data_IF_628736441251
#
_entry.id   IF_628736441251
#
_cell.length_a   1.000
_cell.length_b   1.000
_cell.length_c   1.000
_cell.angle_alpha   90.00
_cell.angle_beta   90.00
_cell.angle_gamma   90.00
#
_symmetry.space_group_name_H-M   'P 1'
#
loop_
_entity.id
_entity.type
_entity.pdbx_description
1 polymer ?
#
# COMPACT_ATOMS: atom_id res chain seq x y z
N UNK A 1 -9.80 12.32 -66.04
CA UNK A 1 -8.64 10.94 -66.17
C UNK A 1 -8.67 10.29 -65.07
N UNK A 2 -8.94 8.96 -65.29
CA UNK A 2 -8.08 7.72 -64.86
C UNK A 2 -7.67 7.68 -63.51
N UNK A 3 -8.93 7.02 -62.43
CA UNK A 3 -8.49 5.74 -62.20
C UNK A 3 -7.77 4.60 -61.90
N UNK A 4 -7.85 4.63 -60.51
CA UNK A 4 -7.32 2.53 -59.67
C UNK A 4 -6.11 3.30 -58.65
N UNK A 5 -5.71 2.58 -57.83
CA UNK A 5 -6.54 1.08 -57.41
C UNK A 5 -6.44 1.43 -55.95
N UNK A 6 -7.47 0.60 -55.21
CA UNK A 6 -7.41 -0.18 -53.71
C UNK A 6 -6.55 -0.84 -53.34
N UNK A 7 -5.74 -0.55 -52.13
CA UNK A 7 -5.02 -1.39 -51.59
C UNK A 7 -5.97 -2.07 -50.25
N UNK A 8 -6.83 -3.25 -50.04
CA UNK A 8 -6.80 -4.09 -48.79
C UNK A 8 -5.69 -4.54 -48.35
N UNK A 9 -5.03 -3.83 -47.08
CA UNK A 9 -4.20 -4.54 -46.46
C UNK A 9 -5.22 -5.45 -45.05
N UNK A 10 -4.79 -6.70 -45.09
CA UNK A 10 -5.25 -7.51 -44.15
C UNK A 10 -5.04 -7.28 -42.80
N UNK A 11 -5.52 -7.26 -41.78
CA UNK A 11 -6.01 -7.43 -40.12
C UNK A 11 -5.08 -9.00 -40.26
N UNK A 12 -3.82 -8.95 -40.38
CA UNK A 12 -3.25 -9.88 -38.99
C UNK A 12 -2.98 -9.50 -37.80
N UNK A 13 -4.40 -10.06 -36.53
CA UNK A 13 -4.08 -9.33 -35.48
C UNK A 13 -3.03 -10.03 -34.84
N UNK A 14 -1.75 -9.72 -34.00
CA UNK A 14 -1.00 -10.10 -32.87
C UNK A 14 -1.78 -10.83 -32.36
N UNK A 15 -1.80 -12.26 -32.32
CA UNK A 15 -1.85 -13.48 -31.19
C UNK A 15 -0.35 -13.34 -30.75
N UNK A 16 0.17 -13.05 -29.56
CA UNK A 16 1.13 -12.91 -28.96
C UNK A 16 0.89 -14.77 -28.49
N UNK A 17 1.54 -15.77 -28.81
CA UNK A 17 1.36 -17.00 -28.36
C UNK A 17 2.52 -17.22 -27.76
N UNK A 18 2.66 -16.96 -26.29
CA UNK A 18 3.80 -17.77 -25.54
C UNK A 18 3.58 -18.83 -25.96
N UNK A 19 5.09 -19.91 -26.57
CA UNK A 19 4.86 -21.15 -27.30
C UNK A 19 5.78 -21.76 -25.88
N UNK A 20 6.32 -20.85 -24.79
CA UNK A 20 7.17 -21.00 -23.93
C UNK A 20 6.41 -21.75 -22.65
N UNK A 21 4.94 -21.13 -22.71
CA UNK A 21 4.31 -21.91 -21.34
C UNK A 21 3.31 -23.08 -21.36
N UNK A 22 2.82 -23.03 -22.92
CA UNK A 22 2.12 -24.26 -23.25
C UNK A 22 2.95 -25.55 -22.31
N UNK A 23 4.31 -25.72 -22.98
CA UNK A 23 5.20 -26.82 -22.69
C UNK A 23 5.46 -26.90 -21.14
N UNK A 24 5.57 -25.82 -20.34
CA UNK A 24 6.17 -25.86 -18.78
C UNK A 24 4.44 -26.35 -17.90
N UNK A 25 3.19 -25.76 -18.86
CA UNK A 25 2.01 -26.39 -17.79
C UNK A 25 1.67 -27.72 -18.32
N UNK A 26 1.84 -27.96 -19.40
CA UNK A 26 1.92 -29.50 -19.66
C UNK A 26 2.58 -30.44 -18.76
N UNK A 27 4.00 -29.99 -18.36
CA UNK A 27 5.19 -30.82 -17.51
C UNK A 27 4.34 -30.70 -16.10
N UNK A 28 4.00 -29.70 -15.58
CA UNK A 28 3.47 -29.64 -13.96
C UNK A 28 1.98 -30.40 -14.14
N UNK A 29 1.32 -29.85 -15.07
CA UNK A 29 -0.11 -30.99 -14.95
C UNK A 29 0.48 -32.48 -15.11
N UNK A 30 1.34 -32.81 -15.61
CA UNK A 30 1.94 -34.46 -15.22
C UNK A 30 2.48 -34.58 -14.70
N UNK A 31 2.91 -33.78 -13.77
CA UNK A 31 3.95 -34.16 -12.67
C UNK A 31 3.43 -33.97 -11.70
N UNK A 32 2.24 -33.45 -11.44
CA UNK A 32 1.07 -33.31 -10.34
C UNK A 32 0.27 -34.01 -10.09
N UNK A 33 -0.11 -34.60 -11.56
CA UNK A 33 -1.11 -35.71 -11.41
C UNK A 33 -0.09 -37.14 -10.84
N UNK A 34 0.91 -37.70 -11.31
CA UNK A 34 1.89 -38.57 -11.07
C UNK A 34 2.32 -38.30 -8.58
N UNK A 35 2.31 -37.11 -8.32
CA UNK A 35 2.28 -36.87 -7.41
C UNK A 35 1.49 -37.17 -6.33
N UNK A 36 0.23 -36.74 -6.81
CA UNK A 36 -1.40 -37.16 -6.39
C UNK A 36 -1.93 -38.52 -5.81
N UNK A 37 -0.77 -39.52 -7.13
CA UNK A 37 -1.61 -41.25 -7.47
C UNK A 37 -0.03 -41.70 -6.20
N UNK A 38 0.75 -40.65 -5.55
CA UNK A 38 1.90 -41.37 -4.88
C UNK A 38 1.18 -41.02 -3.55
N UNK A 39 0.35 -40.11 -2.74
CA UNK A 39 0.02 -39.33 -1.84
C UNK A 39 -1.27 -40.55 -1.42
N UNK A 40 -1.55 -40.90 -2.14
CA UNK A 40 -2.87 -42.30 -2.33
C UNK A 40 -2.04 -43.58 -2.07
N UNK A 41 -0.96 -43.88 -2.06
CA UNK A 41 -0.52 -45.28 -1.93
C UNK A 41 -0.38 -45.81 -0.29
N UNK A 42 0.41 -44.39 0.31
CA UNK A 42 0.72 -44.92 1.55
C UNK A 42 -0.25 -45.06 2.60
N UNK A 43 0.00 -46.36 3.69
CA UNK A 43 -1.13 -46.28 5.13
C UNK A 43 -0.27 -46.24 6.16
N UNK A 44 -1.10 -45.23 6.76
CA UNK A 44 -0.71 -44.30 7.65
C UNK A 44 -0.74 -45.31 9.02
N UNK A 45 0.08 -45.79 9.67
CA UNK A 45 0.67 -46.14 11.50
C UNK A 45 1.96 -45.51 11.84
N UNK A 46 1.60 -44.20 12.84
CA UNK A 46 2.10 -43.80 13.74
C UNK A 46 1.45 -43.63 15.31
N UNK A 47 2.15 -44.48 16.48
CA UNK A 47 1.37 -44.28 17.45
C UNK A 47 2.97 -43.10 18.21
N UNK A 48 3.02 -41.90 18.74
CA UNK A 48 3.34 -41.28 19.85
C UNK A 48 3.11 -40.83 20.88
N UNK A 49 3.58 -40.99 21.95
CA UNK A 49 3.35 -40.74 23.32
C UNK A 49 4.36 -39.18 23.71
N UNK A 50 3.49 -38.30 24.19
CA UNK A 50 3.93 -37.49 24.73
C UNK A 50 4.14 -37.57 26.43
N UNK A 51 5.08 -36.91 26.71
CA UNK A 51 5.55 -36.90 28.29
C UNK A 51 6.02 -34.94 28.54
N UNK A 52 5.12 -34.81 30.01
CA UNK A 52 5.64 -33.02 30.02
C UNK A 52 6.31 -33.39 31.10
N UNK A 53 6.93 -31.79 31.73
CA UNK A 53 7.73 -32.13 33.18
C UNK A 53 7.00 -30.66 33.48
N UNK A 54 7.17 -30.26 34.62
CA UNK A 54 6.58 -29.59 36.17
C UNK A 54 6.85 -28.05 35.96
N UNK A 55 6.12 -27.48 36.57
CA UNK A 55 6.18 -25.74 37.18
C UNK A 55 6.99 -26.10 38.81
N UNK A 56 7.67 -24.78 38.98
CA UNK A 56 8.04 -24.60 40.09
C UNK A 56 7.54 -22.89 40.50
N UNK A 57 7.46 -22.66 42.20
CA UNK A 57 7.18 -21.02 42.55
C UNK A 57 8.25 -20.75 43.79
N UNK A 58 8.51 -19.18 43.18
CA UNK A 58 8.50 -18.52 44.57
C UNK A 58 8.12 -17.06 44.39
N UNK A 59 7.62 -16.47 45.84
CA UNK A 59 7.76 -15.20 46.35
C UNK A 59 8.39 -14.84 46.68
N UNK A 60 8.58 -13.08 46.52
CA UNK A 60 8.50 -12.15 47.90
C UNK A 60 9.07 -10.60 47.21
N UNK A 61 8.18 -9.82 47.75
CA UNK A 61 8.56 -8.43 48.20
C UNK A 61 9.08 -7.93 49.17
N UNK A 62 9.86 -6.97 49.70
CA UNK A 62 9.19 -5.47 49.47
C UNK A 62 9.80 -4.14 48.82
N UNK A 63 9.16 -3.03 48.60
CA UNK A 63 9.07 -1.58 48.50
C UNK A 63 10.45 -0.59 49.05
N UNK A 64 10.79 0.12 48.02
CA UNK A 64 10.90 1.91 48.13
C UNK A 64 11.93 2.67 49.37
N UNK A 65 12.37 3.53 49.28
CA UNK A 65 12.48 4.88 48.16
C UNK A 65 13.49 5.71 48.29
N UNK A 66 13.26 6.71 47.33
CA UNK A 66 14.28 8.13 47.45
C UNK A 66 15.39 8.27 46.81
N UNK A 67 15.56 9.69 46.08
CA UNK A 67 16.08 10.92 46.25
C UNK A 67 17.75 10.81 46.50
N UNK A 68 18.46 11.04 44.84
CA UNK A 68 19.13 12.54 45.40
C UNK A 68 19.67 12.65 43.98
N UNK A 69 19.29 14.16 43.68
CA UNK A 69 20.09 15.11 42.72
C UNK A 69 21.73 15.25 42.47
N UNK A 70 22.14 15.38 41.05
CA UNK A 70 23.15 16.36 40.72
C UNK A 70 24.53 15.52 40.49
N UNK A 71 24.88 16.09 39.35
CA UNK A 71 25.84 16.19 38.57
C UNK A 71 26.28 16.87 37.24
N UNK A 72 27.05 18.30 37.50
CA UNK A 72 27.75 18.79 36.88
C UNK A 72 28.07 18.24 35.65
N UNK A 73 28.18 19.09 34.83
CA UNK A 73 29.07 19.59 33.70
C UNK A 73 30.45 18.39 33.46
N UNK A 74 30.73 18.53 32.04
CA UNK A 74 32.30 18.26 31.49
C UNK A 74 32.51 16.52 31.30
N UNK A 75 32.28 16.29 29.97
CA UNK A 75 33.49 16.19 28.72
C UNK A 75 33.49 15.85 27.90
N UNK A 76 34.34 16.24 26.51
CA UNK A 76 34.26 15.71 25.19
C UNK A 76 35.39 14.48 25.39
N UNK A 77 34.60 13.41 24.33
CA UNK A 77 35.58 12.59 24.03
C UNK A 77 35.27 11.87 22.51
N UNK A 78 36.00 12.35 22.12
CA UNK A 78 35.83 11.95 19.69
C UNK A 78 36.81 10.35 20.40
N UNK A 79 35.78 9.73 19.95
CA UNK A 79 36.81 7.90 19.76
C UNK A 79 36.67 7.97 18.04
N UNK A 80 37.84 8.50 17.67
CA UNK A 80 38.23 7.73 16.27
C UNK A 80 38.10 6.18 16.53
N UNK A 81 37.66 5.32 15.62
CA UNK A 81 37.87 4.41 14.77
C UNK A 81 37.36 4.12 13.79
N UNK A 82 38.51 4.03 12.33
CA UNK A 82 38.71 4.07 11.36
C UNK A 82 38.05 1.99 11.01
N UNK A 83 37.64 1.99 10.01
CA UNK A 83 37.87 0.85 9.29
C UNK A 83 37.09 0.79 7.95
N UNK A 84 37.68 0.74 7.14
CA UNK A 84 37.68 0.57 5.90
C UNK A 84 37.61 -0.78 5.73
N UNK A 85 36.20 -1.07 5.05
CA UNK A 85 35.56 -2.40 4.48
C UNK A 85 34.99 -1.90 2.94
N UNK A 86 36.25 -2.63 1.87
CA UNK A 86 35.44 -2.32 0.52
C UNK A 86 35.12 -3.94 0.44
N UNK A 87 33.83 -3.78 -0.20
CA UNK A 87 33.08 -5.11 -0.40
C UNK A 87 32.52 -4.58 -2.31
N UNK A 88 33.69 -5.09 -3.09
CA UNK A 88 32.71 -4.97 -4.38
C UNK A 88 31.99 -6.98 -4.48
N UNK A 89 30.90 -7.20 -5.46
CA UNK A 89 30.93 -8.24 -5.88
C UNK A 89 29.45 -8.01 -6.33
N UNK A 90 30.07 -7.96 -7.80
CA UNK A 90 28.81 -8.47 -8.65
C UNK A 90 28.06 -9.66 -8.70
N UNK A 91 26.77 -9.44 -8.59
CA UNK A 91 26.26 -10.74 -9.03
C UNK A 91 24.03 -10.58 -8.24
N UNK A 92 23.31 -11.17 -9.50
CA UNK A 92 21.82 -10.29 -9.56
C UNK A 92 21.16 -11.06 -8.59
N UNK A 93 20.72 -10.39 -7.84
CA UNK A 93 19.09 -10.75 -7.03
C UNK A 93 18.51 -11.76 -7.78
N UNK A 94 18.12 -12.75 -6.89
CA UNK A 94 17.63 -13.69 -6.86
C UNK A 94 16.10 -13.93 -5.87
N UNK A 95 14.92 -13.76 -6.49
CA UNK A 95 13.68 -12.94 -6.59
C UNK A 95 13.57 -14.69 -5.47
N UNK A 96 13.43 -14.58 -4.35
CA UNK A 96 12.89 -15.03 -2.99
C UNK A 96 11.30 -15.07 -2.55
N UNK A 97 10.65 -15.79 -3.19
CA UNK A 97 9.32 -15.51 -2.62
C UNK A 97 9.24 -16.40 -1.07
N UNK A 98 8.98 -15.71 -0.38
CA UNK A 98 8.85 -16.41 0.52
C UNK A 98 6.97 -16.07 1.19
N UNK A 99 6.96 -17.35 1.32
CA UNK A 99 5.21 -17.57 1.77
C UNK A 99 5.17 -17.00 2.98
N UNK A 100 4.11 -15.82 3.09
CA UNK A 100 3.79 -15.30 4.72
C UNK A 100 3.19 -16.75 5.39
N UNK A 101 3.61 -17.32 6.33
CA UNK A 101 2.74 -18.16 7.30
C UNK A 101 1.77 -17.49 8.16
N UNK A 102 0.24 -17.30 8.13
CA UNK A 102 -0.47 -17.26 8.85
C UNK A 102 -0.08 -17.22 10.26
N UNK A 103 0.41 -16.03 10.95
CA UNK A 103 0.14 -16.37 12.82
C UNK A 103 -1.54 -16.19 12.78
N UNK A 104 -1.99 -17.23 13.68
CA UNK A 104 -3.60 -17.06 13.91
C UNK A 104 -3.43 -15.86 15.75
N UNK A 105 -4.41 -15.05 15.68
CA UNK A 105 -4.83 -14.10 16.38
C UNK A 105 -4.92 -14.68 17.31
N UNK A 106 -4.73 -14.45 18.55
CA UNK A 106 -5.36 -14.73 19.64
C UNK A 106 -6.99 -14.07 20.13
N UNK A 107 -7.97 -15.24 19.84
CA UNK A 107 -9.33 -15.06 20.84
C UNK A 107 -9.69 -15.09 22.13
N UNK A 108 -10.08 -13.12 21.92
CA UNK A 108 -10.96 -12.69 23.47
C UNK A 108 -11.60 -14.16 24.05
N UNK A 109 -11.51 -14.87 24.62
CA UNK A 109 -12.28 -15.64 26.12
C UNK A 109 -13.82 -15.15 26.52
N UNK A 110 -14.91 -15.31 26.34
CA UNK A 110 -15.31 -14.92 27.96
C UNK A 110 -15.88 -16.05 28.35
N UNK A 111 -15.91 -16.14 30.05
CA UNK A 111 -16.29 -17.43 30.28
C UNK A 111 -17.45 -17.78 30.49
N UNK A 112 -17.69 -19.11 30.46
CA UNK A 112 -19.13 -19.60 30.93
C UNK A 112 -18.08 -21.01 31.83
N UNK A 113 -18.76 -20.85 33.08
CA UNK A 113 -18.68 -21.98 34.00
C UNK A 113 -19.95 -22.80 33.92
N UNK A 114 -19.90 -24.55 33.24
CA UNK A 114 -21.21 -25.22 33.97
C UNK A 114 -20.50 -26.88 33.63
N UNK A 115 -20.23 -27.09 35.41
CA UNK A 115 -19.77 -28.46 35.56
C UNK A 115 -21.42 -29.45 35.59
N UNK A 116 -20.74 -30.84 34.79
CA UNK A 116 -21.76 -31.90 35.29
C UNK A 116 -20.75 -32.96 34.45
N UNK A 117 -20.80 -33.82 35.30
CA UNK A 117 -19.88 -35.19 35.04
C UNK A 117 -20.64 -36.54 34.75
N UNK A 118 -20.43 -37.11 33.78
CA UNK A 118 -21.07 -38.78 33.42
C UNK A 118 -20.26 -39.14 32.17
N UNK A 119 -19.18 -41.09 32.87
CA UNK A 119 -18.77 -41.61 31.54
C UNK A 119 -19.90 -42.64 31.62
N UNK A 120 -19.49 -43.33 30.15
CA UNK A 120 -20.32 -43.73 29.28
C UNK A 120 -18.71 -44.77 28.31
N UNK A 121 -19.48 -46.49 29.04
CA UNK A 121 -18.44 -47.48 28.43
C UNK A 121 -18.27 -47.69 27.47
N UNK A 122 -16.81 -48.25 26.54
CA UNK A 122 -16.94 -48.82 25.61
C UNK A 122 -17.57 -50.39 25.25
N UNK A 123 -17.63 -50.97 24.43
CA UNK A 123 -17.62 -52.27 23.85
C UNK A 123 -17.59 -52.56 22.20
N UNK A 124 -16.81 -53.40 22.16
CA UNK A 124 -16.26 -53.75 20.72
C UNK A 124 -16.56 -55.13 19.98
N UNK A 125 -17.46 -55.16 19.27
CA UNK A 125 -17.92 -55.96 18.49
C UNK A 125 -17.47 -56.01 17.50
N UNK A 126 -16.47 -57.02 16.76
CA UNK A 126 -16.05 -56.80 15.55
C UNK A 126 -16.96 -57.95 14.55
N UNK A 127 -17.87 -57.46 13.57
CA UNK A 127 -18.44 -58.06 12.77
C UNK A 127 -17.30 -58.24 11.32
N UNK A 128 -17.18 -59.69 11.21
CA UNK A 128 -16.69 -60.19 9.92
C UNK A 128 -16.95 -59.72 8.45
N UNK A 129 -16.55 -59.30 7.43
CA UNK A 129 -17.56 -58.85 6.47
C UNK A 129 -17.09 -59.93 5.17
N UNK A 130 -18.95 -60.16 4.83
CA UNK A 130 -18.89 -61.36 3.82
C UNK A 130 -18.10 -61.60 2.24
N UNK A 131 -17.94 -62.64 1.94
CA UNK A 131 -16.87 -63.58 1.12
C UNK A 131 -17.19 -62.52 -0.40
N UNK A 132 -18.56 -61.81 -0.42
CA UNK A 132 -19.31 -61.61 -1.97
C UNK A 132 -18.38 -60.32 -2.17
N UNK A 133 -17.79 -59.47 -0.92
CA UNK A 133 -17.29 -57.81 -1.23
C UNK A 133 -15.72 -57.99 -1.49
N UNK A 134 -15.52 -59.49 -1.19
CA UNK A 134 -13.57 -59.37 -1.85
C UNK A 134 -13.35 -59.43 -3.58
N UNK A 135 -14.30 -60.04 -3.73
CA UNK A 135 -14.17 -60.27 -5.15
C UNK A 135 -14.98 -58.98 -6.25
N UNK A 136 -15.65 -58.01 -5.51
CA UNK A 136 -15.16 -56.72 -6.09
C UNK A 136 -14.57 -56.04 -5.72
N UNK A 137 -13.40 -55.89 -4.79
CA UNK A 137 -12.35 -55.19 -4.32
C UNK A 137 -11.31 -55.48 -5.38
N UNK A 138 -11.09 -57.22 -5.85
CA UNK A 138 -10.27 -58.02 -6.88
C UNK A 138 -10.57 -57.32 -7.94
N UNK A 139 -11.81 -57.36 -8.24
CA UNK A 139 -11.79 -56.57 -9.91
C UNK A 139 -11.69 -55.64 -9.55
N UNK A 140 -12.05 -54.18 -8.87
CA UNK A 140 -11.93 -53.11 -8.82
C UNK A 140 -10.19 -52.57 -8.72
N UNK A 141 -9.67 -53.45 -8.12
CA UNK A 141 -7.85 -53.30 -8.08
C UNK A 141 -7.26 -53.97 -9.58
N UNK A 142 -7.93 -54.83 -10.36
CA UNK A 142 -7.30 -54.62 -11.88
C UNK A 142 -7.93 -53.80 -12.74
N UNK A 143 -8.91 -53.18 -12.57
CA UNK A 143 -9.75 -51.81 -13.44
C UNK A 143 -8.94 -51.00 -13.00
N UNK A 144 -8.36 -50.20 -11.69
CA UNK A 144 -7.25 -49.49 -10.97
C UNK A 144 -5.83 -49.70 -11.74
N UNK A 145 -5.33 -51.02 -11.57
CA UNK A 145 -4.06 -50.79 -11.65
C UNK A 145 -3.59 -51.40 -13.34
N UNK A 146 -5.07 -51.66 -14.30
CA UNK A 146 -4.47 -52.18 -15.55
C UNK A 146 -5.33 -51.15 -16.82
N UNK A 147 -6.72 -50.56 -16.27
CA UNK A 147 -7.31 -50.18 -17.08
C UNK A 147 -7.04 -48.64 -17.30
N UNK A 148 -6.79 -47.84 -15.56
CA UNK A 148 -6.30 -46.42 -15.93
C UNK A 148 -4.87 -46.33 -16.79
N UNK A 149 -4.28 -47.35 -16.10
CA UNK A 149 -2.77 -46.83 -17.11
C UNK A 149 -2.95 -46.89 -18.42
N UNK A 150 -3.27 -47.82 -18.85
CA UNK A 150 -3.66 -47.98 -20.62
C UNK A 150 -4.51 -46.96 -21.19
N UNK A 151 -5.38 -45.81 -20.30
CA UNK A 151 -6.36 -44.94 -21.16
C UNK A 151 -5.39 -43.71 -20.84
N UNK A 152 -4.38 -43.38 -19.82
CA UNK A 152 -3.60 -42.59 -19.86
C UNK A 152 -2.07 -42.55 -20.79
N UNK A 153 -1.74 -43.66 -20.93
CA UNK A 153 -0.87 -44.31 -22.06
C UNK A 153 -1.66 -43.92 -23.57
N UNK A 154 -2.90 -43.78 -24.24
CA UNK A 154 -3.28 -43.29 -25.17
C UNK A 154 -3.61 -42.22 -25.30
N UNK A 155 -4.08 -41.41 -24.15
CA UNK A 155 -4.27 -39.53 -23.79
C UNK A 155 -2.97 -38.78 -24.50
N UNK A 156 -2.12 -39.61 -23.82
CA UNK A 156 -0.59 -39.13 -23.92
C UNK A 156 -0.14 -39.18 -25.22
N UNK A 157 -0.22 -40.55 -25.98
CA UNK A 157 -0.40 -41.32 -27.79
C UNK A 157 -0.78 -39.74 -28.26
N UNK A 158 -1.94 -40.11 -28.00
CA UNK A 158 -2.73 -38.78 -29.03
C UNK A 158 -2.53 -37.27 -28.73
N UNK A 159 -2.05 -37.24 -27.47
CA UNK A 159 -1.54 -35.78 -27.85
C UNK A 159 0.19 -35.10 -28.24
N UNK A 160 0.63 -36.04 -27.98
CA UNK A 160 2.36 -36.63 -28.62
C UNK A 160 2.04 -36.08 -30.47
N UNK A 161 0.74 -37.01 -30.86
CA UNK A 161 0.46 -37.03 -32.37
C UNK A 161 -0.11 -35.67 -33.15
N UNK A 162 -0.99 -35.15 -32.20
CA UNK A 162 -1.57 -33.98 -32.57
C UNK A 162 -0.37 -32.62 -32.32
N UNK A 163 0.61 -32.74 -31.30
CA UNK A 163 1.52 -31.89 -31.25
C UNK A 163 2.99 -31.54 -32.60
N UNK A 164 3.11 -33.03 -33.14
CA UNK A 164 3.93 -32.98 -34.41
C UNK A 164 3.27 -32.46 -35.53
N UNK A 165 1.84 -32.53 -35.79
CA UNK A 165 0.89 -32.00 -36.73
C UNK A 165 0.43 -31.00 -36.78
N UNK A 166 0.93 -30.05 -35.10
CA UNK A 166 1.07 -28.72 -35.07
C UNK A 166 2.62 -28.12 -35.44
N UNK A 167 3.34 -29.05 -35.48
CA UNK A 167 4.97 -28.34 -35.56
C UNK A 167 5.39 -28.47 -36.54
N UNK A 168 4.87 -29.58 -37.85
CA UNK A 168 5.55 -29.73 -39.37
C UNK A 168 4.66 -28.94 -40.15
N UNK A 169 4.19 -27.95 -39.81
CA UNK A 169 3.20 -26.98 -40.33
C UNK A 169 3.51 -25.78 -40.66
N UNK A 170 4.52 -25.19 -39.78
CA UNK A 170 5.56 -23.65 -40.22
C UNK A 170 5.99 -23.69 -40.64
N UNK A 171 6.46 -24.32 -41.71
CA UNK A 171 7.76 -23.97 -42.90
C UNK A 171 7.78 -22.28 -43.05
N UNK A 172 7.87 -21.22 -41.75
CA UNK A 172 8.10 -19.84 -42.25
C UNK A 172 9.37 -19.45 -42.18
N UNK A 173 10.08 -19.28 -43.17
CA UNK A 173 11.68 -19.15 -43.44
C UNK A 173 12.22 -17.74 -43.26
N UNK A 174 11.99 -17.36 -41.78
CA UNK A 174 12.21 -16.00 -41.20
C UNK A 174 13.63 -15.31 -41.82
N UNK A 175 13.81 -14.41 -42.94
CA UNK A 175 14.67 -13.46 -43.00
C UNK A 175 14.91 -12.89 -42.16
N UNK A 176 15.68 -12.87 -41.05
CA UNK A 176 15.66 -11.37 -40.15
C UNK A 176 16.51 -10.47 -41.00
N UNK A 177 15.75 -9.70 -41.48
CA UNK A 177 16.14 -8.26 -41.57
C UNK A 177 16.71 -7.76 -40.47
N UNK A 178 18.16 -7.39 -40.40
CA UNK A 178 18.24 -6.07 -39.05
C UNK A 178 17.72 -5.07 -38.83
N UNK A 179 16.45 -4.88 -39.25
CA UNK A 179 15.47 -3.38 -38.81
C UNK A 179 15.89 -3.13 -37.00
N UNK A 180 16.41 -1.87 -37.01
CA UNK A 180 16.43 -1.15 -36.06
C UNK A 180 15.86 -1.72 -34.51
N UNK A 181 16.33 -2.21 -33.70
CA UNK A 181 16.04 -2.60 -32.54
C UNK A 181 15.23 -1.10 -31.83
N UNK A 182 14.19 -1.30 -32.05
CA UNK A 182 12.80 -0.54 -31.14
C UNK A 182 13.13 -0.60 -29.99
N UNK A 183 14.10 1.00 -29.67
CA UNK A 183 14.15 1.27 -28.42
C UNK A 183 13.15 1.12 -27.55
N UNK A 184 12.83 0.08 -26.50
CA UNK A 184 11.91 0.46 -25.77
C UNK A 184 12.07 1.80 -24.78
N UNK A 185 11.63 2.96 -24.46
CA UNK A 185 11.41 4.02 -23.98
C UNK A 185 11.81 3.45 -22.81
N UNK A 186 13.04 3.63 -21.88
CA UNK A 186 13.05 3.37 -20.84
C UNK A 186 12.73 4.27 -20.12
N UNK A 187 11.20 4.20 -19.34
CA UNK A 187 11.31 5.79 -18.47
C UNK A 187 12.08 5.82 -17.60
N UNK A 188 13.32 6.36 -17.65
CA UNK A 188 13.95 7.27 -16.37
C UNK A 188 13.84 7.76 -15.76
N UNK A 189 13.89 6.99 -14.46
CA UNK A 189 13.07 7.71 -12.98
C UNK A 189 14.18 8.70 -12.71
N UNK A 190 13.96 9.55 -12.02
CA UNK A 190 15.04 11.00 -11.29
C UNK A 190 16.11 10.49 -10.36
N UNK A 191 14.87 9.19 -9.71
CA UNK A 191 16.17 8.39 -8.71
C UNK A 191 14.91 6.96 -8.74
N UNK A 192 16.11 6.09 -8.81
CA UNK A 192 15.95 4.54 -9.20
C UNK A 192 14.95 4.13 -7.80
N UNK A 193 15.81 4.63 -6.49
CA UNK A 193 14.85 4.59 -5.14
C UNK A 193 13.51 4.65 -5.17
N UNK A 194 13.10 5.86 -5.81
CA UNK A 194 11.72 5.99 -5.65
C UNK A 194 11.11 5.15 -6.43
N UNK A 195 11.52 4.41 -7.38
CA UNK A 195 10.47 3.80 -8.19
C UNK A 195 10.61 2.44 -7.13
N UNK A 196 11.56 1.88 -6.92
CA UNK A 196 11.82 0.97 -6.28
C UNK A 196 10.70 1.00 -4.92
N UNK A 197 10.81 1.88 -4.13
CA UNK A 197 10.28 1.75 -3.04
C UNK A 197 8.78 1.83 -3.34
N UNK A 198 8.09 2.52 -4.24
CA UNK A 198 6.75 2.85 -4.75
C UNK A 198 6.49 1.12 -5.34
N UNK A 199 7.06 0.54 -5.82
CA UNK A 199 7.14 -1.18 -6.30
C UNK A 199 6.76 -1.62 -5.21
N UNK A 200 7.97 -1.30 -4.35
CA UNK A 200 7.79 -2.41 -2.96
C UNK A 200 6.56 -2.18 -2.06
N UNK A 201 6.06 -0.99 -1.93
CA UNK A 201 4.66 -1.33 -1.60
C UNK A 201 3.24 -1.33 -2.29
N UNK A 202 3.46 -0.57 -3.97
CA UNK A 202 2.22 -1.83 -4.72
C UNK A 202 2.39 -3.27 -4.34
N UNK A 203 3.28 -3.83 -4.42
CA UNK A 203 3.84 -5.05 -4.23
C UNK A 203 3.06 -6.14 -2.68
N UNK A 204 3.72 -5.29 -1.85
CA UNK A 204 3.57 -5.43 -0.11
C UNK A 204 1.56 -5.06 -0.06
N UNK A 205 1.17 -4.78 -0.86
CA UNK A 205 -0.22 -4.26 -0.22
C UNK A 205 -1.02 -5.39 -1.88
N UNK A 206 -0.04 -5.82 -3.16
CA UNK A 206 -0.69 -6.21 -3.74
C UNK A 206 -2.27 -7.49 -3.43
N UNK A 207 -1.93 -8.56 -2.71
CA UNK A 207 -3.05 -9.62 -2.37
C UNK A 207 -4.07 -8.93 -1.12
N UNK A 208 -3.45 -7.82 -0.75
CA UNK A 208 -4.41 -7.57 0.85
C UNK A 208 -5.67 -7.14 0.42
N UNK A 209 -7.03 -7.28 0.89
CA UNK A 209 -8.24 -6.60 -0.08
C UNK A 209 -8.39 -5.34 0.65
N UNK A 210 -9.12 -4.45 -0.40
CA UNK A 210 -8.64 -3.05 -0.66
C UNK A 210 -9.50 -2.66 1.04
N UNK A 211 -10.54 -2.68 1.72
CA UNK A 211 -10.96 -2.93 2.97
C UNK A 211 -9.64 -3.10 4.40
N UNK A 212 -8.74 -4.02 3.89
CA UNK A 212 -7.88 -4.23 5.25
C UNK A 212 -6.48 -3.08 4.76
N UNK A 213 -6.26 -3.00 3.80
CA UNK A 213 -5.12 -2.01 4.30
C UNK A 213 -5.12 -0.61 5.26
N UNK A 214 -5.91 -0.85 5.76
CA UNK A 214 -5.61 0.68 6.86
C UNK A 214 -5.38 -0.42 8.12
N UNK A 215 -5.39 -1.52 8.29
CA UNK A 215 -4.64 -2.24 9.22
C UNK A 215 -3.30 -2.87 8.76
N UNK A 216 -3.43 -3.07 7.58
CA UNK A 216 -1.71 -4.03 7.35
C UNK A 216 -0.88 -2.91 6.62
N UNK A 217 -0.87 -1.40 6.39
CA UNK A 217 -0.22 -0.49 5.58
C UNK A 217 0.71 -0.23 6.60
N UNK A 218 0.71 0.16 7.50
CA UNK A 218 1.69 0.10 8.72
C UNK A 218 2.82 -0.41 8.75
N UNK A 219 2.35 -1.93 8.28
CA UNK A 219 3.47 -3.23 8.48
C UNK A 219 4.30 -3.81 6.83
N UNK A 220 3.72 -2.63 6.01
CA UNK A 220 3.66 -2.42 4.30
C UNK A 220 5.06 -1.94 4.24
N UNK A 221 4.70 -0.71 5.05
CA UNK A 221 5.71 0.46 4.97
C UNK A 221 6.76 0.14 5.81
N UNK A 222 7.12 -0.26 7.03
CA UNK A 222 8.02 -0.99 7.90
C UNK A 222 8.90 -2.21 7.05
N UNK A 223 8.57 -2.98 6.25
CA UNK A 223 8.92 -3.72 5.50
C UNK A 223 9.80 -2.88 4.48
N UNK A 224 9.18 -2.37 3.71
CA UNK A 224 9.64 -1.28 2.40
C UNK A 224 11.01 -0.39 3.05
N UNK A 225 10.76 0.29 3.89
CA UNK A 225 11.52 0.75 4.83
C UNK A 225 13.13 0.44 5.36
N UNK A 226 12.28 -0.86 5.77
CA UNK A 226 14.01 -1.78 5.89
C UNK A 226 14.53 -2.53 4.44
N UNK A 227 14.20 -2.56 3.41
CA UNK A 227 14.57 -2.87 2.46
C UNK A 227 15.16 -1.82 1.26
N UNK A 228 14.33 -0.34 1.52
CA UNK A 228 14.88 0.62 0.63
C UNK A 228 15.20 1.54 1.60
N UNK A 229 16.34 2.10 1.49
CA UNK A 229 16.86 3.10 2.39
C UNK A 229 16.84 4.88 1.96
N UNK A 230 15.47 5.27 1.81
CA UNK A 230 15.60 6.49 1.41
C UNK A 230 15.91 7.47 2.45
N UNK A 231 16.48 8.50 2.62
CA UNK A 231 16.59 9.59 3.64
C UNK A 231 15.87 10.45 4.20
N UNK A 232 15.25 10.50 5.02
CA UNK A 232 14.20 10.97 5.77
C UNK A 232 14.75 12.40 6.80
N UNK A 233 15.72 12.39 6.04
CA UNK A 233 16.52 13.94 7.94
C UNK A 233 15.97 14.65 6.81
N UNK A 234 15.38 15.49 6.00
CA UNK A 234 15.15 16.48 5.16
C UNK A 234 13.40 16.72 5.32
N UNK A 235 12.83 15.46 6.01
CA UNK A 235 11.03 15.77 6.33
C UNK A 235 10.94 15.83 7.83
N UNK A 236 10.73 17.44 7.54
CA UNK A 236 10.51 17.81 9.19
C UNK A 236 9.56 18.31 9.60
N UNK A 237 9.45 17.45 11.06
CA UNK A 237 8.12 17.15 11.52
C UNK A 237 7.81 18.88 12.45
N UNK A 238 6.47 18.92 12.20
CA UNK A 238 5.80 20.31 12.97
C UNK A 238 4.71 20.28 13.76
N UNK A 239 4.78 20.54 14.55
CA UNK A 239 3.75 19.73 16.25
C UNK A 239 2.90 20.73 16.10
N UNK A 240 1.46 20.53 15.81
CA UNK A 240 0.45 20.99 16.82
C UNK A 240 0.15 20.66 18.38
N UNK A 241 -0.89 20.57 19.04
CA UNK A 241 -1.27 20.30 20.29
C UNK A 241 -1.35 18.47 20.41
N UNK A 242 -1.97 17.86 19.42
CA UNK A 242 -2.32 16.54 19.65
C UNK A 242 -1.81 16.13 18.32
N UNK A 243 -0.81 16.54 17.11
CA UNK A 243 -0.37 16.32 16.05
C UNK A 243 0.94 16.46 15.34
N UNK A 244 1.58 15.92 14.61
CA UNK A 244 2.92 16.43 13.62
C UNK A 244 2.89 16.43 12.45
N UNK A 245 2.13 17.44 11.88
CA UNK A 245 2.56 17.83 10.29
C UNK A 245 4.68 17.55 9.62
N UNK A 246 4.07 16.99 8.57
CA UNK A 246 5.96 17.28 7.82
C UNK A 246 5.66 18.10 6.91
N UNK A 247 6.83 18.52 6.39
CA UNK A 247 7.21 19.72 5.77
C UNK A 247 8.58 19.37 5.36
N UNK A 248 9.04 19.15 3.67
CA UNK A 248 10.21 19.68 3.30
C UNK A 248 10.88 21.27 3.11
N UNK A 249 11.65 21.49 3.61
CA UNK A 249 11.90 23.32 2.97
C UNK A 249 11.93 23.08 1.64
N UNK A 250 12.07 23.97 1.08
CA UNK A 250 12.57 24.07 -0.22
C UNK A 250 14.37 24.29 -0.66
N UNK A 251 14.52 23.55 -1.25
CA UNK A 251 16.12 23.62 -1.67
C UNK A 251 16.87 24.69 -1.61
N UNK A 252 16.62 26.01 -2.57
CA UNK A 252 16.96 26.82 -2.32
C UNK A 252 15.99 28.08 -1.47
N UNK A 253 16.01 28.52 -0.75
CA UNK A 253 14.90 29.16 -0.15
C UNK A 253 15.04 31.02 -0.83
N UNK A 254 16.09 31.30 -1.13
CA UNK A 254 15.95 32.60 -2.32
C UNK A 254 15.20 32.51 -3.43
N UNK A 255 15.13 31.29 -3.96
CA UNK A 255 14.49 31.09 -5.21
C UNK A 255 13.21 30.70 -5.00
N UNK A 256 12.49 30.44 -3.50
CA UNK A 256 11.39 30.06 -3.24
C UNK A 256 10.38 31.88 -3.56
N UNK A 257 9.49 31.80 -4.18
CA UNK A 257 8.61 32.74 -4.66
C UNK A 257 6.81 32.28 -5.09
N UNK A 258 6.04 32.84 -4.86
CA UNK A 258 5.07 32.55 -5.70
C UNK A 258 4.87 31.13 -4.63
N UNK A 259 5.15 31.03 -3.99
CA UNK A 259 4.76 29.79 -2.70
C UNK A 259 3.01 29.57 -2.29
N UNK A 260 2.12 28.57 -2.53
CA UNK A 260 1.16 28.46 -2.07
C UNK A 260 1.02 27.11 -0.68
N UNK A 261 0.68 27.68 0.51
CA UNK A 261 0.53 27.16 1.39
C UNK A 261 -1.22 27.06 1.92
N UNK A 262 -1.64 26.01 1.50
CA UNK A 262 -3.13 25.73 1.55
C UNK A 262 -3.70 24.40 2.74
N UNK A 263 -4.56 25.42 3.47
CA UNK A 263 -5.50 24.58 4.73
C UNK A 263 -6.42 24.47 4.65
N UNK A 264 -6.72 22.97 4.68
CA UNK A 264 -8.47 23.00 4.32
C UNK A 264 -8.90 21.84 5.95
N UNK A 265 -9.94 22.55 6.95
CA UNK A 265 -9.94 22.42 8.05
C UNK A 265 -9.02 23.06 8.52
N UNK A 266 -8.82 24.54 9.43
CA UNK A 266 -8.28 24.96 9.96
C UNK A 266 -7.87 24.26 11.60
N UNK A 267 -8.78 24.21 11.98
CA UNK A 267 -9.71 23.71 13.55
C UNK A 267 -8.98 24.78 14.15
N UNK A 268 -8.92 24.59 15.38
CA UNK A 268 -8.64 25.34 16.83
C UNK A 268 -6.92 25.49 17.00
N UNK A 269 -6.25 24.96 16.25
CA UNK A 269 -4.66 25.28 16.31
C UNK A 269 -4.26 25.43 14.92
N UNK A 270 -3.56 26.49 14.95
CA UNK A 270 -2.77 26.75 13.36
C UNK A 270 -1.19 26.55 13.83
N UNK A 271 -0.53 26.38 14.63
CA UNK A 271 0.68 26.40 15.27
C UNK A 271 1.74 26.09 14.23
N UNK A 272 1.27 25.13 13.03
CA UNK A 272 1.85 24.83 12.00
C UNK A 272 1.87 25.84 11.28
N UNK A 273 1.11 26.33 11.07
CA UNK A 273 0.93 27.44 9.83
C UNK A 273 1.54 28.26 10.25
N UNK A 274 1.33 29.18 11.30
CA UNK A 274 2.23 30.11 11.99
C UNK A 274 4.07 29.78 11.87
N UNK A 275 4.41 28.28 12.19
CA UNK A 275 5.57 28.57 12.16
C UNK A 275 6.03 28.82 10.49
N UNK A 276 5.07 27.66 9.74
CA UNK A 276 5.50 27.68 8.14
C UNK A 276 5.72 29.44 7.81
N UNK A 277 4.48 30.48 8.36
CA UNK A 277 4.75 31.71 7.74
C UNK A 277 5.81 32.24 8.47
N UNK A 278 5.66 32.10 9.90
CA UNK A 278 7.25 32.99 9.95
C UNK A 278 8.63 32.62 9.24
N UNK A 279 8.82 31.14 9.03
CA UNK A 279 9.80 30.86 8.02
C UNK A 279 9.74 31.31 6.54
N UNK A 280 9.03 31.34 6.29
CA UNK A 280 9.13 31.84 4.90
C UNK A 280 8.03 33.06 4.21
N UNK A 281 7.50 33.94 5.18
CA UNK A 281 7.37 35.15 5.48
C UNK A 281 6.21 35.38 4.32
N UNK A 282 6.65 36.39 3.52
CA UNK A 282 5.65 36.82 2.18
C UNK A 282 5.96 36.25 0.93
N UNK A 283 7.12 35.69 0.98
CA UNK A 283 7.57 34.30 0.00
C UNK A 283 6.15 33.31 -0.90
N UNK A 284 5.49 32.78 0.39
CA UNK A 284 4.51 32.21 0.51
C UNK A 284 3.27 33.00 1.01
N UNK A 285 2.16 32.22 0.04
CA UNK A 285 0.79 33.07 0.10
C UNK A 285 -0.16 32.00 0.75
N UNK A 286 -0.75 31.80 1.88
CA UNK A 286 -1.00 31.02 3.01
C UNK A 286 -2.56 31.33 2.87
N UNK A 287 -3.75 30.34 2.07
CA UNK A 287 -4.94 30.38 1.93
C UNK A 287 -5.73 29.30 2.99
N UNK A 288 -6.36 29.40 3.90
CA UNK A 288 -7.20 28.58 4.88
C UNK A 288 -8.51 28.74 4.94
N UNK A 289 -8.89 27.38 4.28
CA UNK A 289 -10.81 27.36 4.23
C UNK A 289 -11.06 25.73 5.48
N UNK A 290 -12.00 26.75 5.83
CA UNK A 290 -12.80 26.33 6.84
C UNK A 290 -14.30 26.95 7.51
N UNK A 291 -15.48 26.09 7.62
CA UNK A 291 -16.95 26.78 7.96
C UNK A 291 -17.30 27.44 9.53
N UNK A 292 -15.93 27.01 10.62
CA UNK A 292 -16.34 27.87 11.86
C UNK A 292 -15.59 28.88 12.01
N UNK A 293 -16.39 30.12 11.69
CA UNK A 293 -15.48 31.42 12.09
C UNK A 293 -15.61 32.27 13.66
N UNK A 294 -16.10 31.06 14.24
CA UNK A 294 -16.07 32.11 16.18
C UNK A 294 -14.29 31.69 16.05
N UNK A 295 -13.66 31.09 15.90
CA UNK A 295 -12.46 30.92 16.55
C UNK A 295 -11.55 30.82 15.28
N UNK A 296 -11.72 30.02 13.98
CA UNK A 296 -10.80 29.53 13.39
C UNK A 296 -10.62 31.16 12.22
N UNK A 297 -11.58 31.66 12.09
CA UNK A 297 -11.08 32.76 11.67
C UNK A 297 -10.16 33.92 12.28
N UNK A 298 -10.24 33.64 13.91
CA UNK A 298 -9.80 35.06 14.07
C UNK A 298 -8.00 35.02 14.75
N UNK A 299 -8.03 33.20 14.17
CA UNK A 299 -6.46 32.46 14.16
C UNK A 299 -5.79 32.67 13.17
N UNK A 300 -6.89 32.09 11.93
CA UNK A 300 -6.16 32.12 11.02
C UNK A 300 -5.86 33.64 9.98
N UNK A 301 -6.67 34.43 10.57
CA UNK A 301 -6.15 35.92 9.64
C UNK A 301 -4.86 36.61 9.84
N UNK A 302 -4.61 36.45 10.85
CA UNK A 302 -3.19 36.98 10.80
C UNK A 302 -1.85 36.16 10.04
N UNK A 303 -2.13 35.00 9.96
CA UNK A 303 -1.29 34.17 8.96
C UNK A 303 -1.46 34.25 7.28
N UNK A 304 -2.90 34.40 6.88
CA UNK A 304 -3.33 34.05 5.58
C UNK A 304 -5.11 34.48 5.19
N UNK A 305 -4.90 34.45 3.89
CA UNK A 305 -6.47 34.65 3.79
C UNK A 305 -7.70 33.69 4.40
N UNK A 306 -8.76 33.72 4.77
CA UNK A 306 -9.55 32.87 5.24
C UNK A 306 -10.91 32.81 4.32
N UNK A 307 -11.44 31.85 4.47
CA UNK A 307 -12.44 31.26 3.58
C UNK A 307 -13.21 30.57 4.65
N UNK A 308 -15.19 31.54 4.97
CA UNK A 308 -15.68 30.95 5.97
C UNK A 308 -16.64 30.03 5.04
N UNK A 309 -16.01 28.71 4.80
CA UNK A 309 -16.66 26.94 3.84
C UNK A 309 -16.12 26.32 4.18
N UNK A 310 -16.66 25.42 4.07
CA UNK A 310 -15.94 23.95 3.75
C UNK A 310 -15.44 23.66 2.54
N UNK A 311 -14.36 23.02 2.14
CA UNK A 311 -14.18 22.27 1.12
C UNK A 311 -14.01 21.08 0.71
N UNK A 312 -14.50 20.16 -0.73
CA UNK A 312 -15.15 18.78 -0.15
C UNK A 312 -14.85 18.78 -2.21
N UNK A 313 -15.74 17.79 -2.21
CA UNK A 313 -15.61 16.96 -3.75
C UNK A 313 -16.44 17.62 -4.62
N UNK A 314 -17.62 18.28 -4.05
CA UNK A 314 -18.96 18.90 -4.91
C UNK A 314 -18.76 20.40 -4.32
N UNK A 315 -20.11 21.39 -4.88
CA UNK A 315 -20.12 22.32 -4.63
C UNK A 315 -21.78 22.21 -3.82
N UNK A 316 -22.02 22.57 -2.56
CA UNK A 316 -23.14 22.37 -1.68
C UNK A 316 -23.62 22.47 -0.62
N UNK A 317 -24.31 22.40 -0.06
CA UNK A 317 -25.12 22.95 1.39
C UNK A 317 -25.13 21.57 2.27
N UNK A 318 -24.21 20.78 2.88
CA UNK A 318 -24.31 19.87 3.66
C UNK A 318 -24.48 19.60 5.25
N UNK A 319 -24.83 18.68 6.10
CA UNK A 319 -24.70 18.84 7.22
C UNK A 319 -23.61 17.82 7.68
N UNK A 320 -22.59 18.70 8.32
CA UNK A 320 -21.51 18.89 8.64
C UNK A 320 -21.03 18.28 10.29
N UNK A 321 -20.62 17.20 10.91
CA UNK A 321 -20.73 17.38 12.50
C UNK A 321 -19.18 17.96 12.54
N UNK A 322 -19.29 19.10 13.78
CA UNK A 322 -18.10 20.10 13.73
C UNK A 322 -17.96 20.03 15.74
N UNK A 323 -16.67 20.57 15.95
CA UNK A 323 -16.49 21.01 17.19
C UNK A 323 -16.29 22.65 17.08
N UNK A 324 -17.23 23.21 17.28
CA UNK A 324 -17.24 24.81 17.38
C UNK A 324 -16.86 25.29 18.81
N UNK A 325 -16.60 24.76 19.90
CA UNK A 325 -16.11 24.82 21.00
C UNK A 325 -15.03 24.60 21.55
N UNK A 326 -13.58 24.65 21.54
CA UNK A 326 -12.60 24.13 21.42
C UNK A 326 -12.43 23.23 22.87
N UNK A 327 -13.44 23.93 23.89
CA UNK A 327 -13.59 23.76 25.11
C UNK A 327 -14.89 22.57 25.38
N UNK A 328 -15.52 22.64 24.51
CA UNK A 328 -16.60 21.53 24.73
C UNK A 328 -15.83 20.18 23.98
N UNK A 329 -16.47 19.11 24.78
CA UNK A 329 -16.08 17.88 23.87
C UNK A 329 -17.51 17.72 22.80
N UNK A 330 -18.44 18.60 22.75
CA UNK A 330 -19.27 17.78 21.86
C UNK A 330 -19.29 18.56 20.72
N UNK A 331 -19.83 17.69 19.57
CA UNK A 331 -19.74 17.81 18.33
C UNK A 331 -20.78 17.86 17.91
N UNK A 332 -21.13 19.46 17.18
CA UNK A 332 -23.08 19.45 16.59
C UNK A 332 -23.33 19.30 15.37
N UNK A 333 -23.68 19.12 15.20
CA UNK A 333 -24.74 19.21 13.15
C UNK A 333 -24.79 20.61 12.48
N UNK A 334 -24.47 20.93 11.75
CA UNK A 334 -24.63 22.16 11.30
C UNK A 334 -24.36 22.50 9.69
N UNK A 335 -25.47 22.81 9.09
CA UNK A 335 -25.26 23.11 8.04
C UNK A 335 -23.97 23.95 7.34
N UNK A 336 -23.15 23.76 6.49
CA UNK A 336 -22.37 24.57 5.98
C UNK A 336 -22.14 24.63 4.49
N UNK A 337 -21.72 25.67 4.01
CA UNK A 337 -21.84 25.55 2.54
C UNK A 337 -20.12 24.81 2.49
N UNK A 338 -19.98 23.96 1.06
CA UNK A 338 -19.06 23.17 0.72
C UNK A 338 -18.65 23.90 -0.42
N UNK A 339 -17.71 24.21 -0.84
CA UNK A 339 -17.19 24.33 -2.01
C UNK A 339 -16.14 23.27 -2.74
N UNK A 340 -16.29 23.09 -4.05
CA UNK A 340 -15.96 21.57 -4.78
C UNK A 340 -14.47 22.08 -5.17
N UNK A 341 -13.29 21.45 -4.95
CA UNK A 341 -12.00 22.04 -4.63
C UNK A 341 -11.03 22.04 -5.73
N UNK A 342 -11.27 22.03 -6.75
CA UNK A 342 -11.32 22.61 -7.98
C UNK A 342 -11.43 24.05 -7.99
N UNK A 343 -12.96 24.38 -7.87
CA UNK A 343 -13.65 25.41 -7.60
C UNK A 343 -12.97 26.99 -6.80
N UNK A 344 -12.59 25.88 -5.34
CA UNK A 344 -12.16 26.70 -4.48
C UNK A 344 -11.05 27.85 -4.78
N UNK A 345 -9.51 26.51 -5.24
CA UNK A 345 -8.14 26.76 -5.58
C UNK A 345 -8.51 27.62 -7.23
N UNK A 346 -9.70 27.62 -8.06
CA UNK A 346 -9.54 28.36 -9.55
C UNK A 346 -10.14 30.17 -9.15
N UNK A 347 -11.52 29.64 -8.30
CA UNK A 347 -12.03 31.12 -7.95
C UNK A 347 -11.94 31.66 -6.99
N UNK A 348 -11.45 31.05 -5.61
CA UNK A 348 -11.42 32.18 -4.61
C UNK A 348 -9.96 31.79 -3.81
N UNK A 349 -9.27 30.83 -3.88
CA UNK A 349 -8.15 30.81 -3.67
C UNK A 349 -6.84 31.93 -4.61
N UNK A 350 -7.83 31.72 -5.82
CA UNK A 350 -7.36 32.04 -7.19
C UNK A 350 -5.65 31.38 -6.98
N UNK A 351 -5.08 30.25 -7.06
CA UNK A 351 -4.42 29.95 -7.31
C UNK A 351 -4.07 29.63 -8.94
N UNK A 352 -2.65 30.12 -9.44
CA UNK A 352 -3.04 30.13 -10.57
C UNK A 352 -2.16 28.75 -10.86
N UNK A 353 -2.89 28.09 -12.03
CA UNK A 353 -2.34 26.83 -12.31
C UNK A 353 -1.18 26.24 -13.39
N UNK A 354 -1.03 27.45 -13.75
CA UNK A 354 0.80 27.41 -14.07
C UNK A 354 1.59 26.86 -12.46
N UNK A 355 1.26 27.68 -11.85
CA UNK A 355 2.25 27.93 -10.51
C UNK A 355 1.62 26.06 -9.85
N UNK A 356 2.60 25.62 -8.33
CA UNK A 356 2.45 24.60 -8.10
C UNK A 356 1.82 25.07 -6.76
N UNK A 357 1.03 23.81 -5.91
CA UNK A 357 0.81 24.48 -4.48
C UNK A 357 1.59 23.62 -4.09
N UNK A 358 2.39 24.15 -3.05
CA UNK A 358 4.07 23.70 -2.17
C UNK A 358 3.52 22.99 -1.09
N UNK A 359 2.20 23.05 -0.23
CA UNK A 359 1.97 22.43 0.42
C UNK A 359 0.14 22.12 0.98
N UNK A 360 0.18 21.43 1.38
CA UNK A 360 -1.44 20.82 1.60
C UNK A 360 -1.91 20.58 2.39
N UNK A 361 -2.54 21.16 3.49
CA UNK A 361 -2.67 20.47 4.92
C UNK A 361 -4.29 20.09 5.10
N UNK A 362 -4.89 19.02 5.06
CA UNK A 362 -5.75 18.26 4.41
C UNK A 362 -6.49 17.40 5.88
N UNK A 363 -7.40 18.49 6.80
CA UNK A 363 -7.64 17.47 7.84
C UNK A 363 -9.75 18.03 7.81
N UNK A 364 -10.33 17.62 6.81
CA UNK A 364 -11.97 18.14 6.61
C UNK A 364 -12.97 17.13 7.03
N UNK A 365 -12.84 16.65 8.70
CA UNK A 365 -13.67 15.49 9.04
C UNK A 365 -14.50 14.58 8.28
N UNK A 366 -14.13 13.78 7.59
CA UNK A 366 -14.36 13.05 6.68
C UNK A 366 -14.53 12.91 5.39
N UNK A 367 -14.51 14.23 4.79
CA UNK A 367 -14.39 14.87 3.66
C UNK A 367 -13.13 14.24 2.70
N UNK A 368 -12.22 13.46 3.30
CA UNK A 368 -11.14 13.35 2.50
C UNK A 368 -11.17 12.08 1.88
N UNK A 369 -12.41 11.80 2.06
CA UNK A 369 -12.25 10.22 1.04
C UNK A 369 -12.90 10.35 0.02
N UNK A 370 -13.72 11.42 -0.15
CA UNK A 370 -14.58 11.76 -1.13
C UNK A 370 -13.25 12.50 -2.25
N UNK A 371 -12.15 13.22 -1.70
CA UNK A 371 -11.14 13.71 -2.48
C UNK A 371 -9.77 13.16 -2.47
N UNK A 372 -9.87 11.60 -2.47
CA UNK A 372 -9.25 10.93 -2.82
C UNK A 372 -8.65 10.98 -4.12
N UNK A 373 -9.60 11.04 -4.97
CA UNK A 373 -9.22 11.12 -6.43
C UNK A 373 -8.56 12.34 -7.02
N UNK A 374 -8.79 13.25 -6.18
CA UNK A 374 -8.02 13.86 -6.89
C UNK A 374 -6.54 13.79 -6.93
N UNK A 375 -6.11 13.13 -6.37
CA UNK A 375 -4.14 13.25 -6.54
C UNK A 375 -3.98 12.15 -7.21
N UNK A 376 -4.92 11.09 -7.92
CA UNK A 376 -4.53 10.09 -9.00
C UNK A 376 -3.48 10.96 -10.05
N UNK A 377 -3.16 10.12 -11.10
CA UNK A 377 -2.61 10.42 -12.23
C UNK A 377 -3.70 10.40 -13.58
N UNK A 378 -3.73 11.67 -13.82
CA UNK A 378 -4.63 12.33 -14.94
C UNK A 378 -6.53 12.32 -13.57
N UNK A 379 -5.73 12.85 -12.80
CA UNK A 379 -7.24 12.96 -11.17
C UNK A 379 -7.92 14.22 -11.94
N UNK A 380 -8.35 14.57 -10.98
CA UNK A 380 -9.20 15.98 -10.94
C UNK A 380 -8.48 17.02 -10.82
N UNK A 381 -7.00 17.23 -9.82
CA UNK A 381 -6.25 18.35 -9.73
C UNK A 381 -5.28 18.23 -11.61
N UNK A 382 -5.16 17.32 -12.05
CA UNK A 382 -4.42 16.78 -13.36
C UNK A 382 -4.99 18.15 -14.22
N UNK A 383 -6.79 17.04 -14.55
CA UNK A 383 -7.33 17.72 -15.33
C UNK A 383 -7.89 19.24 -15.46
N UNK A 384 -7.77 19.61 -14.49
CA UNK A 384 -7.49 21.27 -13.95
C UNK A 384 -6.68 21.74 -14.15
N UNK A 385 -5.32 21.46 -14.44
CA UNK A 385 -3.82 21.73 -13.92
C UNK A 385 -3.24 22.34 -13.07
N UNK A 386 -3.61 21.63 -11.91
CA UNK A 386 -3.11 22.32 -10.61
C UNK A 386 -2.13 20.55 -10.62
N UNK A 387 -1.09 21.28 -9.74
CA UNK A 387 0.14 20.18 -8.97
C UNK A 387 0.43 20.33 -7.89
N UNK A 388 0.30 19.36 -6.56
CA UNK A 388 0.68 19.86 -5.71
C UNK A 388 2.21 18.99 -5.13
N UNK A 389 2.63 19.72 -4.77
CA UNK A 389 4.24 19.04 -4.65
C UNK A 389 4.55 18.40 -3.26
N UNK A 390 3.40 18.90 -1.99
CA UNK A 390 3.97 17.68 -0.66
C UNK A 390 2.49 17.82 -0.24
N UNK A 391 1.92 17.31 0.79
CA UNK A 391 0.60 17.65 0.94
C UNK A 391 0.77 16.62 2.81
N UNK A 392 -0.23 16.88 3.67
CA UNK A 392 -0.56 16.38 5.18
C UNK A 392 -2.09 15.74 4.94
N UNK A 393 -2.51 14.64 5.08
CA UNK A 393 -3.45 13.95 5.26
C UNK A 393 -3.55 13.43 6.59
N UNK A 394 -5.00 13.57 7.70
CA UNK A 394 -5.92 13.18 8.48
C UNK A 394 -6.73 12.29 8.03
N UNK A 395 -6.80 11.33 7.98
CA UNK A 395 -7.57 10.44 7.35
C UNK A 395 -8.43 9.72 9.00
N UNK A 396 -9.67 10.70 9.03
CA UNK A 396 -10.89 10.12 10.21
C UNK A 396 -11.64 8.61 10.13
N UNK A 397 -11.30 8.09 11.16
CA UNK A 397 -11.60 7.04 11.48
C UNK A 397 -12.91 5.97 10.52
N UNK A 398 -12.02 4.95 9.84
CA UNK A 398 -13.27 4.93 8.75
C UNK A 398 -14.25 3.69 9.17
N UNK A 399 -15.58 4.28 8.09
CA UNK A 399 -16.25 3.11 8.15
C UNK A 399 -16.00 1.87 7.04
N UNK A 400 -16.73 0.95 6.89
CA UNK A 400 -16.16 -0.06 5.99
C UNK A 400 -16.09 0.61 3.94
N UNK A 401 -16.94 1.22 3.86
CA UNK A 401 -16.62 1.75 2.60
C UNK A 401 -15.52 2.59 2.44
N UNK A 402 -15.43 3.63 3.55
CA UNK A 402 -14.29 4.43 3.61
C UNK A 402 -12.92 3.89 3.61
N UNK A 403 -12.91 2.75 4.19
CA UNK A 403 -11.33 1.63 4.48
C UNK A 403 -11.44 1.34 2.90
N UNK A 404 -12.31 1.23 2.20
CA UNK A 404 -12.29 0.37 1.17
C UNK A 404 -11.85 1.75 -0.16
N UNK A 405 -12.45 2.41 0.19
CA UNK A 405 -12.02 4.00 -0.73
C UNK A 405 -10.32 3.97 -0.42
N UNK A 406 -9.89 4.20 0.65
CA UNK A 406 -8.78 4.79 1.25
C UNK A 406 -7.80 3.40 0.99
N UNK A 407 -7.62 2.33 1.19
CA UNK A 407 -7.10 0.77 0.38
C UNK A 407 -6.93 1.25 -0.90
N UNK A 408 -7.74 1.38 -1.67
CA UNK A 408 -7.78 1.80 -3.40
C UNK A 408 -6.75 2.72 -3.68
N UNK A 409 -7.06 3.93 -2.81
CA UNK A 409 -6.16 4.88 -2.75
C UNK A 409 -4.71 4.77 -2.80
N UNK A 410 -4.70 4.59 -1.83
CA UNK A 410 -2.80 3.32 -1.42
C UNK A 410 -2.27 2.67 -2.52
N UNK A 411 -2.74 1.83 -2.86
CA UNK A 411 -2.66 1.17 -3.48
C UNK A 411 -2.61 1.86 -5.31
N UNK A 412 -3.74 2.86 -5.48
CA UNK A 412 -3.46 3.37 -6.43
C UNK A 412 -2.35 4.55 -6.55
N UNK A 413 -1.96 4.68 -5.79
CA UNK A 413 -1.10 6.01 -5.27
C UNK A 413 0.36 5.09 -5.36
N UNK A 414 0.57 4.45 -4.82
CA UNK A 414 1.88 3.75 -5.21
C UNK A 414 2.25 3.15 -6.52
N UNK A 415 0.85 2.68 -7.02
CA UNK A 415 1.30 2.37 -8.73
C UNK A 415 1.46 3.27 -9.45
N UNK A 416 0.85 4.98 -9.18
CA UNK A 416 1.07 5.84 -10.14
C UNK A 416 2.41 6.28 -9.96
N UNK A 417 3.31 6.20 -8.69
CA UNK A 417 4.47 7.08 -8.25
C UNK A 417 4.75 8.45 -8.24
N UNK A 418 3.95 8.73 -8.66
CA UNK A 418 3.78 10.03 -8.19
C UNK A 418 4.64 10.56 -6.84
N UNK A 419 3.36 10.57 -6.60
CA UNK A 419 3.71 10.52 -4.48
C UNK A 419 4.54 8.71 -3.78
N UNK A 420 5.75 9.16 -3.47
CA UNK A 420 5.95 8.63 -1.93
C UNK A 420 5.20 9.42 -0.41
N UNK A 421 4.94 8.27 0.15
CA UNK A 421 4.07 8.71 1.75
C UNK A 421 4.88 7.88 2.71
N UNK A 422 4.66 8.91 3.55
CA UNK A 422 5.37 8.84 4.78
C UNK A 422 4.63 8.98 6.05
N UNK A 423 4.94 8.28 7.18
CA UNK A 423 4.47 8.80 8.52
C UNK A 423 3.29 8.15 8.48
N UNK A 424 2.51 6.90 8.36
CA UNK A 424 1.38 6.77 8.02
C UNK A 424 0.78 5.96 9.73
N UNK A 425 0.93 6.92 10.22
CA UNK A 425 0.56 6.39 11.89
C UNK A 425 -0.89 6.62 11.90
N UNK A 426 -1.59 4.91 12.55
CA UNK A 426 -2.68 4.99 13.20
C UNK A 426 -2.52 5.61 14.90
N UNK A 427 -3.57 6.53 14.83
CA UNK A 427 -3.72 6.66 16.48
C UNK A 427 -5.87 6.72 16.46
N UNK A 428 -6.41 5.70 15.88
CA UNK A 428 -7.78 5.95 15.42
C UNK A 428 -8.52 6.98 14.39
N UNK A 429 -7.15 7.69 13.59
CA UNK A 429 -7.32 8.03 12.67
C UNK A 429 -5.73 7.95 11.73
N UNK A 430 -5.63 7.95 10.24
CA UNK A 430 -4.17 8.06 9.95
C UNK A 430 -3.74 9.07 9.22
N UNK A 431 -2.46 9.50 9.92
CA UNK A 431 -1.96 10.60 9.64
C UNK A 431 -0.74 10.21 8.81
N UNK A 432 -0.65 11.40 7.73
CA UNK A 432 0.21 10.78 6.67
C UNK A 432 0.64 11.98 5.62
N UNK A 433 1.95 11.77 5.70
CA UNK A 433 2.62 13.09 4.34
C UNK A 433 3.17 12.50 2.99
N UNK A 434 2.65 13.50 2.12
CA UNK A 434 2.44 12.94 0.22
C UNK A 434 4.07 13.84 0.03
N UNK A 435 4.76 13.39 -0.74
CA UNK A 435 5.63 14.45 -1.46
C UNK A 435 5.58 13.28 -2.89
N UNK A 436 5.48 14.38 -4.19
CA UNK A 436 5.57 14.51 -5.32
C UNK A 436 7.08 14.58 -6.04
N UNK A 437 7.30 12.91 -6.19
CA UNK A 437 8.97 12.85 -7.11
C UNK A 437 8.16 12.39 -8.71
N UNK A 438 7.76 12.84 -9.18
CA UNK A 438 7.76 13.08 -10.66
C UNK A 438 7.28 14.24 -11.30
N UNK A 439 6.96 15.55 -10.71
CA UNK A 439 6.84 16.63 -11.46
C UNK A 439 8.42 17.25 -11.30
N UNK A 440 8.30 18.27 -12.19
CA UNK A 440 9.72 18.78 -12.07
C UNK A 440 10.55 19.64 -11.26
N UNK A 441 9.49 20.66 -11.66
CA UNK A 441 9.18 21.93 -10.15
C UNK A 441 8.88 21.18 -8.76
N UNK A 442 8.14 20.47 -8.29
CA UNK A 442 8.64 20.01 -7.52
C UNK A 442 9.46 19.42 -6.60
N UNK A 443 10.09 18.27 -7.78
CA UNK A 443 11.12 17.36 -7.26
C UNK A 443 12.44 18.61 -7.50
N UNK A 444 12.74 19.79 -8.31
CA UNK A 444 14.38 20.53 -8.26
C UNK A 444 13.67 21.59 -6.98
N UNK A 445 12.13 21.32 -6.27
CA UNK A 445 12.29 22.97 -5.21
C UNK A 445 12.83 21.84 -3.86
N UNK A 446 12.43 20.31 -3.81
CA UNK A 446 12.26 19.77 -2.62
C UNK A 446 12.61 18.40 -2.13
N UNK A 447 13.34 17.96 -3.27
CA UNK A 447 13.28 16.42 -3.65
C UNK A 447 15.31 16.16 -4.00
N UNK A 448 15.43 17.11 -4.83
CA UNK A 448 16.85 16.56 -5.48
C UNK A 448 17.68 16.52 -4.95
N UNK A 449 18.50 15.71 -4.58
CA UNK A 449 19.61 14.79 -3.46
C UNK A 449 18.79 15.16 -2.29
N UNK A 450 17.87 15.05 -1.38
CA UNK A 450 17.55 14.63 0.00
C UNK A 450 17.04 13.77 -0.16
N UNK A 451 16.22 13.01 -0.88
CA UNK A 451 15.21 11.63 -0.07
C UNK A 451 16.03 10.66 -0.68
#
# INVERSE_FOLDING_TARGET
MTMSTKNEDCLCGLMHVKTGTICIGVFYLALSAVLFINVLIEPKSALVTETHPSRTNLSTLPTQPSEQKSSTNSSNKTIHLGTNITISSDSPVVIAVMAMQRYPNEHYRPNYTSDSSAPYKHQDDIYAVPRSIKHILEVMAVIRNVLIPVIVLIAVFTLFINIDVLVGRSGCEIKCSTTEASQVQQHSYKDERYHLYSQCISLSLYQVEDGQVWHNIGSAIDYCNSVIKLNTDHLLGYRNADETKYHMDPIDLNQLNNCHIITLGIGHDVSVELQLKEKYGDRCKFQGADPITTKNEEIYKPIGDYFPFAVGNETRVETTMVKEDPNSGAYTWKNFSHVELVEFLRDKAQVPNSQVIDEFLVDIEYAEYAMLDYFYVNGKLDNAGYTVCQWNGEFHNPDEKQRAEFGKFLKQIAKDERYLFFNLIDVGHIRSYFVNVVDQRCFDRYVNGRI
#
